data_IF_963070777198
#
_entry.id   IF_963070777198
#
_cell.length_a   1.000
_cell.length_b   1.000
_cell.length_c   1.000
_cell.angle_alpha   90.00
_cell.angle_beta   90.00
_cell.angle_gamma   90.00
#
_symmetry.space_group_name_H-M   'P 1'
#
loop_
_entity.id
_entity.type
_entity.pdbx_description
1 polymer ?
#
# COMPACT_ATOMS: atom_id res chain seq x y z
N UNK A 1 -18.34 -17.03 17.03
CA UNK A 1 -18.20 -15.18 17.21
C UNK A 1 -18.29 -15.17 18.46
N UNK A 2 -17.39 -14.98 19.20
CA UNK A 2 -17.39 -14.73 20.83
C UNK A 2 -17.55 -13.29 21.02
N UNK A 3 -18.53 -12.95 22.01
CA UNK A 3 -19.06 -11.51 22.29
C UNK A 3 -17.71 -11.02 22.96
N UNK A 4 -17.11 -9.68 22.55
CA UNK A 4 -16.19 -8.68 23.04
C UNK A 4 -16.59 -7.67 23.47
N UNK A 5 -16.44 -7.77 25.01
CA UNK A 5 -16.90 -6.89 25.97
C UNK A 5 -15.97 -5.87 26.00
N UNK A 6 -16.14 -4.56 25.38
CA UNK A 6 -15.34 -3.38 25.06
C UNK A 6 -14.68 -2.69 26.22
N UNK A 7 -15.13 -3.12 27.22
CA UNK A 7 -15.11 -2.39 28.72
C UNK A 7 -13.55 -3.40 29.25
N UNK A 8 -13.67 -4.78 28.86
CA UNK A 8 -12.58 -5.62 29.49
C UNK A 8 -11.19 -5.43 28.17
N UNK A 9 -11.90 -5.31 26.90
CA UNK A 9 -10.75 -4.88 25.79
C UNK A 9 -9.91 -3.41 26.58
N UNK A 10 -10.75 -2.10 26.72
CA UNK A 10 -10.05 -1.24 27.28
C UNK A 10 -9.11 -1.35 28.55
N UNK A 11 -9.80 -2.23 29.24
CA UNK A 11 -8.68 -2.28 30.51
C UNK A 11 -7.52 -3.64 30.88
N UNK A 12 -7.46 -4.68 29.37
CA UNK A 12 -6.87 -5.14 28.81
C UNK A 12 -5.09 -4.21 28.13
N UNK A 13 -5.94 -3.02 27.31
CA UNK A 13 -4.90 -2.03 26.70
C UNK A 13 -4.49 -1.21 27.05
N UNK A 14 -4.94 -1.02 27.99
CA UNK A 14 -4.60 0.21 29.46
C UNK A 14 -3.59 -1.04 30.22
N UNK A 15 -3.43 -1.78 30.43
CA UNK A 15 -2.77 -3.17 31.34
C UNK A 15 -1.67 -4.04 30.79
N UNK A 16 -1.31 -3.63 28.83
CA UNK A 16 -0.88 -3.78 28.26
C UNK A 16 0.90 -3.83 29.00
N UNK A 17 1.70 -5.16 29.11
CA UNK A 17 2.79 -5.46 29.16
C UNK A 17 3.37 -4.79 28.23
N UNK A 18 4.98 -4.40 28.13
CA UNK A 18 5.96 -4.23 26.89
C UNK A 18 6.38 -5.57 25.98
N UNK A 19 6.06 -6.42 26.69
CA UNK A 19 6.93 -7.99 26.90
C UNK A 19 5.78 -8.89 26.69
N UNK A 20 4.94 -8.67 26.02
CA UNK A 20 3.30 -9.78 26.91
C UNK A 20 3.50 -9.93 25.14
N UNK A 21 3.84 -10.63 24.50
CA UNK A 21 3.58 -11.44 23.16
C UNK A 21 1.79 -11.77 22.97
N UNK A 22 1.57 -12.52 23.96
CA UNK A 22 0.32 -13.38 23.99
C UNK A 22 -0.75 -12.21 23.64
N UNK A 23 -0.73 -11.22 24.59
CA UNK A 23 -1.42 -10.39 25.27
C UNK A 23 -1.62 -9.08 24.02
N UNK A 24 -0.64 -8.74 23.21
CA UNK A 24 -0.59 -8.13 21.88
C UNK A 24 -1.16 -9.03 21.22
N UNK A 25 -0.76 -9.69 20.47
CA UNK A 25 -1.44 -10.61 19.83
C UNK A 25 -3.12 -10.92 19.69
N UNK A 26 -3.37 -11.07 21.03
CA UNK A 26 -5.25 -11.18 21.67
C UNK A 26 -5.72 -10.30 20.90
N UNK A 27 -5.48 -8.82 21.81
CA UNK A 27 -6.18 -7.44 21.81
C UNK A 27 -5.58 -7.03 19.90
N UNK A 28 -4.82 -7.73 19.48
CA UNK A 28 -5.18 -6.79 17.85
C UNK A 28 -6.03 -7.63 17.23
N UNK A 29 -6.19 -9.06 17.77
CA UNK A 29 -7.41 -9.79 17.18
C UNK A 29 -8.85 -9.47 17.32
N UNK A 30 -9.10 -8.72 18.89
CA UNK A 30 -10.16 -8.57 19.35
C UNK A 30 -10.67 -7.12 18.73
N UNK A 31 -9.37 -6.22 18.58
CA UNK A 31 -9.60 -4.81 17.62
C UNK A 31 -9.99 -5.29 16.41
N UNK A 32 -9.58 -5.87 15.54
CA UNK A 32 -9.98 -6.67 14.16
C UNK A 32 -11.41 -6.58 14.35
N UNK A 33 -12.26 -7.82 15.35
CA UNK A 33 -12.95 -7.78 15.29
C UNK A 33 -14.12 -6.66 15.50
N UNK A 34 -14.02 -5.58 16.12
CA UNK A 34 -14.68 -4.46 16.40
C UNK A 34 -14.60 -3.52 14.89
N UNK A 35 -13.97 -3.70 14.51
CA UNK A 35 -13.99 -2.96 13.04
C UNK A 35 -12.79 -2.10 13.35
N UNK A 36 -11.88 -1.68 14.58
CA UNK A 36 -10.63 -0.88 14.80
C UNK A 36 -9.38 -1.45 14.39
N UNK A 37 -8.59 -1.12 12.72
CA UNK A 37 -7.84 -2.29 11.79
C UNK A 37 -6.61 -1.33 12.32
N UNK A 38 -6.67 0.21 12.42
CA UNK A 38 -5.16 0.27 12.56
C UNK A 38 -4.62 0.11 14.06
N UNK A 39 -5.56 0.25 15.07
CA UNK A 39 -5.01 -0.26 16.50
C UNK A 39 -4.89 -1.60 16.26
N UNK A 40 -5.75 -2.46 15.43
CA UNK A 40 -4.88 -3.84 15.60
C UNK A 40 -3.86 -4.07 14.80
N UNK A 41 -3.65 -3.17 13.64
CA UNK A 41 -2.31 -2.82 13.30
C UNK A 41 -1.09 -3.19 14.30
N UNK A 42 -1.27 -1.97 14.94
CA UNK A 42 -0.24 -1.39 15.73
C UNK A 42 0.04 -2.77 17.10
N UNK A 43 -0.69 -2.93 17.57
CA UNK A 43 -1.16 -4.46 18.30
C UNK A 43 -0.12 -5.25 17.64
N UNK A 44 -0.25 -6.00 16.33
CA UNK A 44 -0.07 -6.94 15.79
C UNK A 44 1.49 -6.73 15.32
N UNK A 45 2.06 -5.30 15.04
CA UNK A 45 3.46 -5.02 14.71
C UNK A 45 4.05 -5.15 16.43
N UNK A 46 3.53 -4.79 17.28
CA UNK A 46 4.08 -4.86 18.35
C UNK A 46 4.38 -6.49 18.97
N UNK A 47 3.40 -7.08 18.62
CA UNK A 47 3.29 -8.61 18.85
C UNK A 47 4.38 -9.12 17.64
N UNK A 48 4.74 -8.66 16.44
CA UNK A 48 5.29 -9.54 15.56
C UNK A 48 7.23 -9.02 16.30
N UNK A 49 7.15 -8.35 16.52
CA UNK A 49 8.11 -7.40 17.54
C UNK A 49 8.86 -8.14 18.52
N UNK A 50 7.67 -8.99 18.83
CA UNK A 50 7.94 -9.77 20.36
C UNK A 50 8.05 -11.85 19.95
N UNK A 51 8.13 -11.89 18.80
CA UNK A 51 8.64 -13.23 18.15
C UNK A 51 9.58 -14.03 18.52
N UNK A 52 9.55 -15.24 19.08
CA UNK A 52 10.52 -15.43 19.22
C UNK A 52 10.62 -17.51 18.24
N UNK A 53 9.65 -17.65 17.84
CA UNK A 53 9.23 -18.62 17.22
C UNK A 53 8.70 -18.81 16.02
N UNK A 54 9.35 -19.24 14.83
CA UNK A 54 8.52 -19.33 13.08
C UNK A 54 6.92 -19.86 13.69
N UNK A 55 6.53 -20.79 14.35
CA UNK A 55 5.10 -20.77 14.73
C UNK A 55 4.12 -19.38 15.19
N UNK A 56 4.85 -18.75 16.26
CA UNK A 56 4.44 -17.47 16.58
C UNK A 56 4.51 -16.33 15.36
N UNK A 57 5.49 -16.01 14.67
CA UNK A 57 5.83 -15.59 13.41
C UNK A 57 4.81 -15.57 12.30
N UNK A 58 4.36 -16.78 11.77
CA UNK A 58 3.24 -17.26 11.26
C UNK A 58 1.81 -16.90 11.63
N UNK A 59 1.52 -17.43 12.88
CA UNK A 59 0.38 -16.80 13.61
C UNK A 59 -0.17 -15.44 13.71
N UNK A 60 0.87 -14.34 13.63
CA UNK A 60 1.13 -12.91 13.64
C UNK A 60 0.78 -12.49 11.97
N UNK A 61 1.32 -13.56 11.08
CA UNK A 61 1.42 -13.06 9.60
C UNK A 61 0.03 -13.27 9.31
N UNK A 62 -0.43 -14.36 9.68
CA UNK A 62 -2.34 -14.73 9.54
C UNK A 62 -2.95 -13.37 10.17
N UNK A 63 -2.77 -12.81 10.85
CA UNK A 63 -3.60 -12.43 11.61
C UNK A 63 -3.71 -11.15 11.35
N UNK A 64 -2.44 -10.63 10.44
CA UNK A 64 -2.16 -9.12 9.99
C UNK A 64 -3.01 -9.38 8.82
N UNK A 65 -2.87 -10.72 8.29
CA UNK A 65 -3.34 -10.83 6.77
C UNK A 65 -4.64 -10.81 7.00
N UNK A 66 -5.40 -11.35 8.01
CA UNK A 66 -6.87 -11.08 8.14
C UNK A 66 -7.23 -9.79 8.28
N UNK A 67 -6.61 -9.03 9.31
CA UNK A 67 -6.77 -7.47 9.01
C UNK A 67 -6.93 -6.68 8.01
N UNK A 68 -5.84 -6.76 7.34
CA UNK A 68 -5.62 -6.36 5.79
C UNK A 68 -7.00 -6.30 5.02
N UNK A 69 -6.95 -8.08 5.41
CA UNK A 69 -8.39 -8.45 4.05
C UNK A 69 -9.97 -7.84 4.66
N UNK A 70 -10.29 -7.32 6.01
CA UNK A 70 -11.04 -7.32 6.51
C UNK A 70 -11.36 -5.64 6.61
N UNK A 71 -9.97 -4.75 6.09
CA UNK A 71 -10.48 -3.68 5.73
C UNK A 71 -10.22 -3.33 4.41
N UNK A 72 -9.81 -4.50 3.49
CA UNK A 72 -10.49 -4.46 1.92
C UNK A 72 -8.94 -4.36 1.42
N UNK A 73 -7.89 -4.51 2.12
CA UNK A 73 -6.23 -3.99 1.90
C UNK A 73 -5.84 -5.40 1.25
N UNK A 74 -6.92 -6.44 -0.26
CA UNK A 74 -6.38 -7.58 -0.16
C UNK A 74 -5.47 -7.88 -1.27
N UNK A 75 -4.47 -6.74 -1.10
CA UNK A 75 -3.35 -7.58 -1.74
C UNK A 75 -2.15 -7.25 -0.49
N UNK A 76 -2.22 -6.34 -0.11
CA UNK A 76 -1.20 -6.70 1.34
C UNK A 76 -1.07 -8.09 2.24
N UNK A 77 -2.63 -8.22 2.10
CA UNK A 77 -3.17 -9.71 2.59
C UNK A 77 -2.78 -10.59 2.09
N UNK A 78 -3.01 -10.99 1.20
CA UNK A 78 -2.29 -11.57 0.08
C UNK A 78 -0.63 -12.21 0.28
N UNK A 79 0.02 -10.75 0.41
CA UNK A 79 1.70 -11.09 0.51
C UNK A 79 1.72 -11.50 1.60
N UNK A 80 1.45 -11.64 2.82
CA UNK A 80 0.97 -11.89 4.43
C UNK A 80 0.70 -13.32 4.34
N UNK A 81 -0.35 -13.94 3.52
CA UNK A 81 -0.65 -15.26 4.04
C UNK A 81 0.23 -16.11 2.83
N UNK A 82 0.54 -15.53 1.80
CA UNK A 82 1.77 -16.43 0.54
C UNK A 82 3.06 -16.69 1.73
N UNK A 83 3.56 -15.61 2.11
CA UNK A 83 4.60 -15.81 3.25
C UNK A 83 4.60 -16.67 4.18
N UNK A 84 3.62 -16.77 4.52
CA UNK A 84 3.21 -17.35 5.75
C UNK A 84 2.74 -19.12 5.31
N UNK A 85 2.12 -19.48 4.41
CA UNK A 85 2.22 -20.65 3.57
C UNK A 85 3.82 -20.88 3.68
N UNK A 86 4.87 -20.14 2.87
CA UNK A 86 5.98 -20.04 2.47
C UNK A 86 6.83 -20.89 3.73
N UNK A 87 6.58 -20.36 4.64
CA UNK A 87 7.18 -20.64 6.12
C UNK A 87 6.80 -21.68 6.92
N UNK A 88 5.32 -21.72 6.78
CA UNK A 88 4.99 -22.76 7.44
C UNK A 88 5.30 -24.11 6.46
N UNK A 89 5.71 -24.22 5.20
CA UNK A 89 6.13 -25.39 4.53
C UNK A 89 7.45 -25.54 4.61
N UNK A 90 8.27 -24.91 5.17
CA UNK A 90 9.92 -24.71 4.90
C UNK A 90 10.39 -24.93 6.49
N UNK A 91 9.41 -24.75 7.71
CA UNK A 91 10.05 -24.79 9.38
C UNK A 91 8.84 -24.73 10.46
N UNK A 92 7.79 -25.02 9.72
CA UNK A 92 6.27 -24.89 10.75
C UNK A 92 5.12 -25.75 10.04
N UNK A 93 5.49 -26.98 9.25
CA UNK A 93 4.60 -27.90 9.03
C UNK A 93 3.29 -27.86 9.91
N UNK A 94 3.32 -28.00 11.11
CA UNK A 94 2.00 -28.25 12.13
C UNK A 94 1.13 -26.82 12.32
N UNK A 95 1.70 -25.82 11.45
CA UNK A 95 0.86 -24.88 11.17
C UNK A 95 -0.11 -24.49 9.45
N UNK A 96 0.32 -25.57 9.02
CA UNK A 96 0.43 -25.20 7.52
C UNK A 96 -0.72 -25.40 7.01
N UNK A 97 -1.81 -26.08 7.37
CA UNK A 97 -3.47 -26.71 7.33
C UNK A 97 -3.78 -25.45 7.46
N UNK A 98 -3.37 -24.52 8.21
CA UNK A 98 -3.83 -23.23 8.77
C UNK A 98 -3.34 -21.76 7.70
N UNK A 99 -2.92 -22.10 7.63
CA UNK A 99 -1.95 -20.84 6.35
C UNK A 99 -2.26 -21.27 5.38
N UNK A 100 -2.46 -21.94 4.23
CA UNK A 100 -3.44 -22.46 3.43
C UNK A 100 -4.52 -22.44 3.57
N UNK A 101 -5.27 -22.62 4.33
CA UNK A 101 -6.76 -22.62 4.63
C UNK A 101 -7.19 -20.33 4.47
N UNK A 102 -6.23 -20.33 5.13
CA UNK A 102 -6.66 -18.39 5.26
C UNK A 102 -5.95 -17.98 3.91
N UNK A 103 -5.00 -18.46 3.05
CA UNK A 103 -4.96 -18.10 1.39
C UNK A 103 -5.83 -18.44 0.88
N UNK A 104 -6.03 -19.99 0.55
CA UNK A 104 -6.88 -19.88 -0.20
C UNK A 104 -8.65 -19.42 -0.31
N UNK A 105 -8.83 -19.09 1.22
CA UNK A 105 -9.76 -18.12 1.07
C UNK A 105 -9.69 -16.44 1.00
N UNK A 106 -8.83 -16.08 1.14
CA UNK A 106 -8.38 -14.57 0.21
C UNK A 106 -8.39 -14.46 -1.32
N UNK A 107 -7.80 -15.89 -1.64
CA UNK A 107 -7.93 -16.02 -3.08
C UNK A 107 -9.25 -16.36 -3.84
N UNK A 108 -10.56 -17.15 -3.15
CA UNK A 108 -11.30 -16.96 -3.79
C UNK A 108 -12.43 -16.10 -3.59
N UNK A 109 -12.18 -15.00 -2.71
CA UNK A 109 -12.55 -13.61 -2.37
C UNK A 109 -12.33 -12.48 -3.65
N UNK A 110 -10.84 -13.40 -3.79
CA UNK A 110 -10.40 -12.20 -5.79
C UNK A 110 -10.87 -13.30 -6.79
N UNK A 111 -12.10 -14.31 -6.45
CA UNK A 111 -11.99 -14.95 -7.56
C UNK A 111 -11.49 -15.70 -8.55
N UNK A 112 -9.58 -16.11 -7.67
CA UNK A 112 -8.61 -17.10 -8.43
C UNK A 112 -9.02 -18.28 -7.46
N UNK A 113 -9.87 -18.38 -8.64
CA UNK A 113 -10.99 -19.78 -8.14
C UNK A 113 -10.27 -21.29 -8.14
N UNK A 114 -9.53 -21.82 -9.07
CA UNK A 114 -8.36 -22.25 -9.24
C UNK A 114 -7.13 -22.46 -8.32
N UNK A 115 -6.47 -21.30 -8.35
CA UNK A 115 -5.73 -21.69 -6.89
C UNK A 115 -5.79 -21.53 -5.97
N UNK A 116 -7.42 -20.93 -5.58
CA UNK A 116 -8.05 -21.19 -4.28
C UNK A 116 -8.61 -22.69 -3.48
N UNK A 117 -9.05 -23.45 -4.82
CA UNK A 117 -9.37 -24.37 -4.66
C UNK A 117 -8.35 -25.79 -4.35
N UNK A 118 -7.29 -25.53 -4.98
CA UNK A 118 -5.81 -26.13 -4.69
C UNK A 118 -5.29 -26.00 -2.92
N UNK A 119 -5.53 -24.83 -2.95
CA UNK A 119 -4.91 -24.67 -1.56
C UNK A 119 -6.19 -25.01 -0.43
N UNK A 120 -7.12 -24.92 -0.49
CA UNK A 120 -8.42 -25.72 0.25
C UNK A 120 -8.48 -26.87 0.09
N UNK A 121 -8.23 -27.97 -0.65
CA UNK A 121 -8.15 -28.96 -0.99
C UNK A 121 -6.91 -29.34 0.18
N UNK A 122 -5.72 -29.00 0.04
CA UNK A 122 -4.38 -29.04 0.61
C UNK A 122 -4.98 -28.84 1.74
N UNK A 123 -5.49 -27.56 2.51
CA UNK A 123 -5.92 -27.52 4.21
C UNK A 123 -6.59 -28.92 4.44
N UNK A 124 -7.98 -29.38 3.49
CA UNK A 124 -8.75 -30.28 4.21
C UNK A 124 -8.14 -31.78 4.06
N UNK A 125 -6.69 -32.15 3.40
CA UNK A 125 -6.27 -33.40 3.28
C UNK A 125 -5.43 -33.08 5.13
N UNK A 126 -4.80 -32.06 5.49
CA UNK A 126 -4.00 -31.88 6.13
C UNK A 126 -4.75 -31.83 7.70
N UNK A 127 -5.94 -31.49 7.94
CA UNK A 127 -7.20 -31.20 8.64
C UNK A 127 -7.41 -32.29 9.16
N UNK A 128 -8.27 -32.95 8.08
CA UNK A 128 -8.36 -34.84 8.26
C UNK A 128 -7.63 -35.30 8.72
N UNK A 129 -5.88 -35.25 8.65
CA UNK A 129 -5.06 -35.82 9.11
C UNK A 129 -5.08 -35.76 10.57
N UNK A 130 -4.91 -34.19 11.05
CA UNK A 130 -5.09 -33.46 12.05
C UNK A 130 -6.19 -34.00 13.03
N UNK A 131 -7.00 -34.37 12.22
CA UNK A 131 -8.67 -34.92 13.18
C UNK A 131 -9.60 -34.29 14.04
N UNK A 132 -9.12 -32.46 13.64
CA UNK A 132 -9.42 -31.93 14.47
C UNK A 132 -11.14 -31.96 13.62
N UNK A 133 -12.92 -31.91 14.17
CA UNK A 133 -13.73 -32.05 13.42
C UNK A 133 -14.49 -30.14 13.15
N UNK A 134 -14.11 -29.61 13.91
CA UNK A 134 -14.43 -27.75 13.56
C UNK A 134 -13.67 -27.65 11.81
N UNK A 135 -12.39 -28.06 12.22
CA UNK A 135 -11.48 -27.27 10.91
C UNK A 135 -11.99 -27.63 9.81
N UNK A 136 -12.49 -29.20 9.79
CA UNK A 136 -12.64 -30.13 8.47
C UNK A 136 -13.70 -29.57 8.37
N UNK A 137 -14.80 -28.67 8.94
CA UNK A 137 -16.15 -28.53 8.63
C UNK A 137 -15.99 -27.19 7.87
N UNK A 138 -14.93 -26.55 8.25
CA UNK A 138 -14.77 -24.96 8.30
C UNK A 138 -14.53 -24.96 6.71
N UNK A 139 -13.40 -25.99 6.59
CA UNK A 139 -12.84 -26.02 5.22
C UNK A 139 -14.08 -26.75 4.22
N UNK A 140 -14.64 -27.59 4.40
CA UNK A 140 -15.59 -28.67 3.66
C UNK A 140 -16.62 -27.33 3.33
N UNK A 141 -17.17 -26.45 4.34
CA UNK A 141 -18.27 -25.23 3.93
C UNK A 141 -17.30 -24.41 2.53
N UNK A 142 -16.18 -23.95 2.66
CA UNK A 142 -15.57 -23.16 1.68
C UNK A 142 -15.21 -23.51 0.60
N UNK A 143 -15.02 -24.69 0.47
CA UNK A 143 -15.10 -25.78 -0.73
C UNK A 143 -16.47 -25.85 -1.51
N UNK A 144 -17.50 -25.77 -0.31
CA UNK A 144 -18.83 -26.46 -1.12
C UNK A 144 -19.65 -24.91 -1.87
N UNK A 145 -19.05 -23.70 -1.29
CA UNK A 145 -19.31 -22.54 -1.55
C UNK A 145 -18.27 -21.77 -2.31
N UNK A 146 -17.72 -22.41 -2.87
CA UNK A 146 -16.29 -21.09 -3.67
C UNK A 146 -16.74 -20.94 -4.39
N UNK A 147 -17.54 -20.70 -5.01
CA UNK A 147 -18.16 -19.95 -6.18
C UNK A 147 -18.96 -19.30 -5.95
N UNK A 148 -19.29 -18.57 -4.54
CA UNK A 148 -20.24 -17.69 -3.68
C UNK A 148 -19.39 -16.88 -2.91
N UNK A 149 -17.49 -17.56 -2.72
CA UNK A 149 -16.99 -16.28 -2.29
C UNK A 149 -16.19 -15.31 -2.56
N UNK A 150 -16.56 -14.96 -4.17
CA UNK A 150 -15.98 -13.66 -4.77
C UNK A 150 -16.60 -12.29 -4.30
N UNK A 151 -15.68 -11.61 -3.91
CA UNK A 151 -16.53 -9.96 -3.71
C UNK A 151 -16.92 -9.47 -5.23
N UNK A 152 -18.39 -9.12 -5.30
CA UNK A 152 -18.71 -8.27 -6.45
C UNK A 152 -18.30 -6.88 -6.40
N UNK A 153 -18.39 -6.62 -7.59
CA UNK A 153 -18.09 -5.51 -8.02
C UNK A 153 -19.34 -4.26 -7.50
N UNK A 154 -19.69 -3.43 -6.83
CA UNK A 154 -20.35 -2.71 -5.91
C UNK A 154 -21.71 -2.07 -7.89
N UNK A 155 -22.96 -2.11 -7.65
CA UNK A 155 -23.54 -2.03 -8.57
C UNK A 155 -23.59 -0.63 -9.33
N UNK A 156 -23.37 0.32 -9.25
CA UNK A 156 -22.46 1.04 -9.80
C UNK A 156 -21.47 1.19 -10.85
N UNK A 157 -20.64 0.33 -10.17
CA UNK A 157 -19.24 -0.16 -11.14
C UNK A 157 -19.76 -0.76 -11.94
N UNK A 158 -20.51 -2.40 -11.47
CA UNK A 158 -20.78 -3.17 -12.11
C UNK A 158 -21.66 -2.76 -13.55
N UNK A 159 -22.31 -1.88 -12.97
CA UNK A 159 -23.45 -0.97 -14.39
C UNK A 159 -22.24 -0.30 -15.67
N UNK A 160 -21.47 -0.06 -15.26
CA UNK A 160 -20.34 0.74 -15.89
C UNK A 160 -19.68 -0.35 -17.04
N UNK A 161 -19.87 -1.64 -16.82
CA UNK A 161 -18.39 -2.62 -17.08
C UNK A 161 -19.66 -3.79 -17.66
N UNK A 162 -19.88 -4.11 -18.90
CA UNK A 162 -20.20 -5.24 -19.29
C UNK A 162 -20.20 -6.70 -18.83
N UNK A 163 -20.66 -7.47 -19.06
CA UNK A 163 -20.41 -9.42 -19.64
C UNK A 163 -19.32 -9.29 -20.19
N UNK A 164 -19.27 -8.74 -21.16
CA UNK A 164 -18.14 -8.41 -22.23
C UNK A 164 -16.81 -7.88 -22.12
N UNK A 165 -16.67 -7.14 -21.16
CA UNK A 165 -15.42 -6.21 -20.58
C UNK A 165 -14.21 -7.36 -20.58
N UNK A 166 -13.05 -6.74 -21.03
CA UNK A 166 -11.73 -7.18 -21.34
C UNK A 166 -10.57 -6.78 -19.83
N UNK A 167 -10.50 -7.49 -19.26
CA UNK A 167 -9.61 -7.07 -17.77
C UNK A 167 -7.94 -7.39 -18.24
N UNK A 168 -6.93 -6.54 -17.63
CA UNK A 168 -5.63 -6.76 -18.27
C UNK A 168 -5.48 -6.33 -16.70
N UNK A 169 -4.16 -7.23 -15.92
CA UNK A 169 -3.41 -6.33 -14.74
C UNK A 169 -1.79 -5.70 -15.24
N UNK A 170 -2.15 -5.47 -16.63
CA UNK A 170 -1.00 -5.04 -17.02
C UNK A 170 -0.77 -3.63 -17.08
N UNK A 171 0.31 -2.91 -16.70
CA UNK A 171 0.44 -1.54 -16.22
C UNK A 171 1.42 -0.82 -16.16
N UNK A 172 2.32 -0.15 -16.25
CA UNK A 172 3.68 0.77 -15.43
C UNK A 172 3.96 0.54 -14.11
N UNK A 173 2.64 0.82 -13.13
CA UNK A 173 3.11 0.67 -12.04
C UNK A 173 3.92 -0.35 -11.22
N UNK A 174 4.28 0.08 -10.09
CA UNK A 174 4.58 -1.34 -9.11
C UNK A 174 3.67 -1.55 -7.84
N UNK A 175 2.54 -0.59 -7.92
CA UNK A 175 1.58 -0.91 -6.89
C UNK A 175 0.88 -2.19 -7.44
N UNK A 176 0.56 -2.94 -6.93
CA UNK A 176 -0.75 -4.14 -7.22
C UNK A 176 -1.98 -3.74 -6.60
N UNK A 177 -2.68 -4.27 -7.25
CA UNK A 177 -4.65 -3.65 -7.40
C UNK A 177 -4.97 -2.66 -8.17
N UNK A 178 -4.02 -2.62 -9.57
CA UNK A 178 -5.09 -1.58 -10.49
C UNK A 178 -4.88 -2.85 -11.42
N UNK A 179 -6.23 -2.55 -12.00
CA UNK A 179 -7.07 -3.36 -13.53
C UNK A 179 -7.11 -2.33 -14.01
N UNK A 180 -6.63 -2.82 -15.88
CA UNK A 180 -7.34 -1.97 -16.76
C UNK A 180 -8.57 -2.71 -17.34
N UNK A 181 -9.63 -1.69 -17.22
CA UNK A 181 -10.65 -2.06 -18.09
C UNK A 181 -10.83 -1.63 -19.48
N UNK A 182 -11.02 -2.66 -20.50
CA UNK A 182 -11.10 -2.11 -21.83
C UNK A 182 -10.63 -1.46 -22.78
N UNK A 183 -9.19 -1.34 -22.32
CA UNK A 183 -8.20 -0.08 -22.73
C UNK A 183 -9.15 1.32 -22.04
N UNK A 184 -9.83 1.44 -21.28
CA UNK A 184 -10.48 2.82 -21.38
C UNK A 184 -10.55 3.10 -20.14
N UNK A 185 -10.32 2.02 -18.46
CA UNK A 185 -10.65 2.51 -17.71
C UNK A 185 -9.43 2.13 -16.47
N UNK A 186 -9.51 2.45 -15.31
CA UNK A 186 -8.40 2.09 -14.53
C UNK A 186 -8.91 1.77 -13.15
N UNK A 187 -9.17 0.59 -12.78
CA UNK A 187 -9.91 0.21 -11.50
C UNK A 187 -9.16 0.21 -10.39
N UNK A 188 -9.35 0.77 -9.38
CA UNK A 188 -8.67 0.68 -7.94
C UNK A 188 -9.47 0.24 -6.87
N UNK A 189 -9.01 -0.74 -6.09
CA UNK A 189 -10.09 -1.39 -4.91
C UNK A 189 -9.33 -1.40 -3.32
N UNK A 190 -10.52 -0.98 -2.57
CA UNK A 190 -10.20 -1.11 -0.97
C UNK A 190 -9.53 -0.02 -0.29
N UNK A 191 -8.83 0.58 0.53
CA UNK A 191 -8.81 1.60 1.19
C UNK A 191 -7.59 2.48 0.33
N UNK A 192 -7.07 2.06 -0.14
CA UNK A 192 -5.42 3.41 -1.38
C UNK A 192 -7.10 3.94 -1.76
N UNK A 193 -7.57 3.55 -2.52
CA UNK A 193 -8.68 3.60 -3.79
C UNK A 193 -9.57 4.59 -3.17
N UNK A 194 -10.13 4.58 -1.91
CA UNK A 194 -10.87 5.56 -0.91
C UNK A 194 -10.03 6.78 -0.75
N UNK A 195 -8.61 6.37 -0.28
CA UNK A 195 -7.94 7.64 0.14
C UNK A 195 -7.21 8.39 -1.07
N UNK A 196 -7.09 7.91 -2.66
CA UNK A 196 -7.26 8.30 -3.53
C UNK A 196 -8.03 9.70 -4.41
N UNK A 197 -9.87 8.57 -4.57
CA UNK A 197 -10.82 9.41 -4.96
C UNK A 197 -11.13 10.75 -3.62
N UNK A 198 -10.67 10.44 -2.71
CA UNK A 198 -10.79 11.61 -1.70
C UNK A 198 -9.76 12.68 -2.07
N UNK A 199 -8.91 12.14 -2.66
CA UNK A 199 -7.54 13.46 -2.96
C UNK A 199 -7.80 13.93 -4.24
N UNK A 200 -7.98 12.63 -5.13
CA UNK A 200 -7.83 13.35 -6.47
C UNK A 200 -9.46 14.75 -6.20
N UNK A 201 -10.48 14.16 -5.60
CA UNK A 201 -11.60 15.32 -5.78
C UNK A 201 -11.29 16.04 -5.12
N UNK A 202 -10.47 16.49 -4.28
CA UNK A 202 -10.16 17.75 -2.86
C UNK A 202 -9.17 18.33 -4.58
N UNK A 203 -8.61 18.10 -5.05
CA UNK A 203 -7.06 18.20 -5.86
C UNK A 203 -8.09 18.93 -7.27
N UNK A 204 -8.85 18.53 -8.00
CA UNK A 204 -10.02 19.16 -8.53
C UNK A 204 -10.76 20.20 -8.41
N UNK A 205 -10.82 20.31 -7.44
CA UNK A 205 -11.15 22.00 -6.63
C UNK A 205 -10.31 22.89 -6.65
N UNK A 206 -9.16 22.64 -6.45
CA UNK A 206 -8.04 23.30 -6.14
C UNK A 206 -7.76 23.39 -7.77
N UNK A 207 -8.00 23.01 -8.86
CA UNK A 207 -7.59 23.31 -9.88
C UNK A 207 -6.35 22.89 -10.64
N UNK A 208 -5.88 22.02 -9.75
CA UNK A 208 -4.93 20.87 -10.62
C UNK A 208 -5.62 19.67 -11.18
N UNK A 209 -5.22 19.56 -12.19
CA UNK A 209 -5.66 18.40 -13.22
C UNK A 209 -5.23 17.36 -12.62
N UNK A 210 -6.19 16.19 -12.74
CA UNK A 210 -6.58 15.29 -12.15
C UNK A 210 -7.03 13.93 -13.14
N UNK A 211 -7.23 13.11 -13.18
CA UNK A 211 -8.03 12.11 -14.06
C UNK A 211 -9.56 11.93 -13.78
N UNK A 212 -10.24 12.43 -14.69
CA UNK A 212 -11.74 11.71 -14.60
C UNK A 212 -11.95 10.66 -13.63
N UNK A 213 -12.66 10.83 -12.60
CA UNK A 213 -13.67 9.58 -11.60
C UNK A 213 -14.71 9.14 -12.53
N UNK A 214 -14.81 8.17 -13.54
CA UNK A 214 -16.16 7.77 -14.00
C UNK A 214 -16.64 6.97 -13.55
N UNK A 215 -16.75 6.56 -12.14
CA UNK A 215 -17.67 5.86 -11.02
C UNK A 215 -16.81 6.07 -9.79
N UNK A 216 -17.49 5.89 -8.32
CA UNK A 216 -16.75 5.58 -7.37
C UNK A 216 -17.61 5.40 -6.45
N UNK A 217 -18.00 4.16 -6.02
CA UNK A 217 -18.77 3.22 -4.79
C UNK A 217 -18.23 2.07 -3.66
N UNK A 218 -18.39 2.49 -2.80
CA UNK A 218 -18.12 2.07 -1.63
C UNK A 218 -16.37 1.74 -1.46
N UNK A 219 -15.95 1.11 -1.81
CA UNK A 219 -14.20 0.98 -1.94
C UNK A 219 -13.87 0.65 -3.00
N UNK A 220 -14.47 0.85 -4.13
CA UNK A 220 -14.01 0.80 -5.49
C UNK A 220 -14.17 2.17 -6.34
N UNK A 221 -13.22 2.74 -7.10
CA UNK A 221 -12.53 3.97 -8.22
C UNK A 221 -12.48 3.39 -9.40
N UNK A 222 -13.13 4.02 -9.79
CA UNK A 222 -12.94 3.85 -11.77
C UNK A 222 -12.49 5.55 -11.79
N UNK A 223 -11.11 5.13 -12.94
CA UNK A 223 -10.41 6.42 -13.62
C UNK A 223 -10.81 5.83 -15.14
N UNK A 224 -10.97 7.23 -15.93
CA UNK A 224 -10.55 7.09 -17.32
C UNK A 224 -9.59 7.12 -17.48
N UNK A 225 -8.99 6.47 -19.08
CA UNK A 225 -7.85 6.25 -19.37
C UNK A 225 -7.91 7.67 -20.01
N UNK A 226 -6.47 8.24 -19.94
CA UNK A 226 -6.46 10.00 -20.20
C UNK A 226 -6.00 9.96 -21.75
N UNK A 227 -5.36 8.86 -22.30
CA UNK A 227 -4.58 8.45 -23.87
C UNK A 227 -3.70 9.50 -23.78
N UNK A 228 -2.84 9.84 -22.52
CA UNK A 228 -1.63 10.75 -22.92
C UNK A 228 -0.49 9.51 -21.88
N UNK A 229 0.63 9.42 -22.66
CA UNK A 229 1.51 9.02 -21.91
C UNK A 229 1.97 9.53 -20.81
N UNK A 230 3.04 8.65 -20.16
CA UNK A 230 3.50 8.89 -18.61
C UNK A 230 4.92 10.15 -18.99
N UNK A 231 5.31 11.20 -18.61
CA UNK A 231 6.66 12.05 -18.62
C UNK A 231 7.76 10.90 -18.67
N UNK A 232 7.76 9.87 -18.30
CA UNK A 232 8.60 8.63 -17.88
C UNK A 232 8.68 8.21 -19.44
N UNK A 233 7.62 7.67 -20.14
CA UNK A 233 7.60 7.19 -21.59
C UNK A 233 8.32 8.17 -22.50
N UNK A 234 8.46 9.37 -22.19
CA UNK A 234 9.02 10.07 -23.36
C UNK A 234 10.37 9.82 -23.48
N UNK A 235 10.52 9.10 -24.84
CA UNK A 235 11.61 9.29 -25.38
C UNK A 235 12.47 11.12 -25.66
N UNK A 236 13.82 10.61 -25.12
CA UNK A 236 14.99 11.75 -25.29
C UNK A 236 14.78 12.30 -26.57
N UNK A 237 13.53 12.82 -26.96
CA UNK A 237 13.37 13.80 -28.48
C UNK A 237 13.27 15.75 -28.22
N UNK A 238 14.12 15.82 -28.99
CA UNK A 238 14.53 17.17 -28.89
C UNK A 238 13.18 18.40 -29.29
N UNK A 239 11.77 17.55 -28.94
CA UNK A 239 11.10 18.48 -30.19
C UNK A 239 10.12 18.10 -28.68
N UNK A 240 10.53 18.38 -27.63
CA UNK A 240 9.09 18.95 -26.75
C UNK A 240 9.65 19.67 -25.68
N UNK A 241 8.92 20.41 -24.76
CA UNK A 241 9.49 21.12 -23.24
C UNK A 241 9.91 20.39 -22.66
N UNK A 242 10.56 20.61 -21.69
CA UNK A 242 11.58 19.84 -20.83
C UNK A 242 11.06 19.28 -19.95
N UNK A 243 11.61 18.26 -19.74
CA UNK A 243 10.34 17.27 -18.37
C UNK A 243 10.42 17.76 -17.33
N UNK A 244 11.66 18.37 -16.90
CA UNK A 244 12.20 19.15 -15.64
C UNK A 244 11.35 20.43 -15.22
N UNK A 245 11.16 21.07 -16.60
CA UNK A 245 10.45 21.95 -17.09
C UNK A 245 8.61 22.15 -16.29
N UNK A 246 8.63 21.02 -16.85
CA UNK A 246 7.05 20.78 -16.80
C UNK A 246 7.12 20.22 -15.26
N UNK A 247 7.63 19.17 -14.52
CA UNK A 247 7.48 18.91 -13.15
C UNK A 247 7.59 19.84 -12.15
N UNK A 248 8.39 20.74 -12.42
CA UNK A 248 9.12 21.88 -11.78
C UNK A 248 7.80 22.85 -11.64
N UNK A 249 7.29 23.23 -12.65
CA UNK A 249 6.16 24.01 -12.93
C UNK A 249 5.05 23.77 -12.23
N UNK A 250 4.42 22.45 -12.44
CA UNK A 250 3.60 21.49 -11.83
C UNK A 250 3.85 21.47 -10.13
N UNK A 251 4.86 20.70 -9.84
CA UNK A 251 5.20 20.88 -8.45
C UNK A 251 5.11 22.04 -7.53
N UNK A 252 5.67 23.31 -8.37
CA UNK A 252 5.43 24.52 -7.93
C UNK A 252 3.86 25.22 -7.46
N UNK A 253 2.87 25.12 -8.56
CA UNK A 253 1.47 24.88 -7.91
C UNK A 253 1.09 24.25 -7.20
N UNK A 254 0.94 22.99 -7.17
CA UNK A 254 0.65 21.97 -6.09
C UNK A 254 1.22 22.63 -4.65
N UNK A 255 2.73 22.61 -4.57
CA UNK A 255 3.16 23.09 -3.54
C UNK A 255 2.66 24.94 -2.79
N UNK A 256 2.20 25.49 -3.64
CA UNK A 256 1.47 26.75 -3.52
C UNK A 256 -0.56 26.49 -3.09
N UNK A 257 -0.21 25.79 -2.91
CA UNK A 257 -1.59 25.62 -2.30
C UNK A 257 -1.41 25.95 -0.76
N UNK A 258 -2.86 26.51 -0.20
CA UNK A 258 -2.47 26.52 1.56
C UNK A 258 -2.42 25.42 2.07
N UNK A 259 -1.23 25.32 3.22
CA UNK A 259 -1.37 23.96 4.07
C UNK A 259 -2.54 24.32 4.74
N UNK A 260 -3.07 25.32 5.26
CA UNK A 260 -4.40 24.74 5.96
C UNK A 260 -5.96 24.74 5.08
N UNK A 261 -5.77 24.52 4.29
CA UNK A 261 -6.54 24.54 3.24
C UNK A 261 -7.00 22.29 3.02
N UNK A 262 -5.79 21.83 3.27
CA UNK A 262 -5.41 20.60 3.04
C UNK A 262 -6.18 19.46 4.05
N UNK A 263 -6.51 18.83 4.10
CA UNK A 263 -7.37 17.78 5.62
C UNK A 263 -6.40 16.62 5.22
N UNK A 264 -5.53 16.22 4.14
CA UNK A 264 -4.77 15.27 4.36
C UNK A 264 -3.45 15.86 5.67
N UNK A 265 -3.10 14.33 6.53
CA UNK A 265 -1.96 14.56 7.00
C UNK A 265 -0.58 13.55 6.06
N UNK A 266 0.35 14.27 5.73
CA UNK A 266 1.49 13.53 5.56
C UNK A 266 3.02 13.95 5.77
N UNK A 267 2.41 14.55 7.19
CA UNK A 267 3.86 14.66 8.04
C UNK A 267 4.95 13.59 8.23
N UNK A 268 5.91 14.05 8.61
CA UNK A 268 7.03 13.10 8.85
C UNK A 268 6.49 12.04 9.73
N UNK A 269 5.79 12.46 10.97
CA UNK A 269 5.92 11.19 11.95
C UNK A 269 4.85 10.18 11.39
N UNK A 270 3.77 10.53 10.67
CA UNK A 270 2.98 9.59 9.54
C UNK A 270 3.40 9.06 9.09
N UNK A 271 4.04 9.63 8.24
CA UNK A 271 4.88 8.61 7.09
C UNK A 271 5.83 8.03 7.74
N UNK A 272 6.83 8.15 8.50
CA UNK A 272 7.84 7.08 9.00
C UNK A 272 7.21 6.10 10.10
N UNK A 273 5.57 6.56 10.70
CA UNK A 273 5.29 4.94 11.58
C UNK A 273 4.81 4.26 10.38
N UNK A 274 4.39 4.46 9.39
CA UNK A 274 3.83 3.37 7.98
C UNK A 274 5.38 2.88 7.51
N UNK A 275 6.17 3.67 7.55
CA UNK A 275 7.53 2.92 7.10
C UNK A 275 8.34 2.15 8.01
N UNK A 276 8.17 2.33 9.33
CA UNK A 276 8.06 1.42 10.12
C UNK A 276 7.52 0.55 10.34
N UNK A 277 5.80 -0.34 9.87
CA UNK A 277 5.35 -0.94 9.66
C UNK A 277 5.62 -1.67 8.90
N UNK A 278 5.60 -1.34 7.22
CA UNK A 278 6.11 -2.02 6.75
C UNK A 278 7.61 -2.47 6.55
N UNK A 279 8.51 -1.94 7.30
CA UNK A 279 9.86 -2.73 7.97
C UNK A 279 9.16 -4.16 8.85
N UNK A 280 8.70 -3.68 9.76
CA UNK A 280 8.36 -4.68 11.36
C UNK A 280 7.29 -5.93 10.18
N UNK A 281 6.52 -5.61 9.46
CA UNK A 281 5.62 -6.67 8.83
C UNK A 281 6.49 -6.89 7.77
N UNK A 282 7.54 -6.96 7.29
CA UNK A 282 8.39 -6.74 6.19
C UNK A 282 7.66 -7.07 4.65
N UNK A 283 7.49 -6.05 4.27
CA UNK A 283 6.62 -5.92 3.21
C UNK A 283 7.30 -4.60 2.30
N UNK A 284 8.50 -4.25 2.62
CA UNK A 284 9.78 -3.81 2.40
C UNK A 284 10.31 -4.56 1.27
N UNK A 285 10.55 -4.79 -0.01
CA UNK A 285 11.47 -4.90 -0.66
C UNK A 285 12.84 -4.76 -1.22
N UNK A 286 13.85 -5.40 -0.29
CA UNK A 286 14.91 -4.68 -0.32
C UNK A 286 15.71 -5.20 -1.89
N UNK A 287 15.60 -5.62 -2.79
CA UNK A 287 15.82 -6.04 -3.86
C UNK A 287 15.27 -4.98 -4.67
N UNK A 288 14.75 -3.95 -4.64
CA UNK A 288 15.01 -3.26 -5.28
C UNK A 288 15.73 -2.18 -4.69
N UNK A 289 16.35 -1.68 -3.77
CA UNK A 289 16.83 -0.62 -3.03
C UNK A 289 18.04 0.08 -4.00
N UNK A 290 18.05 1.41 -3.63
CA UNK A 290 18.88 2.29 -5.07
C UNK A 290 20.34 1.59 -4.74
N UNK A 291 21.44 1.56 -5.67
CA UNK A 291 22.60 1.37 -5.65
C UNK A 291 23.46 1.63 -4.55
N UNK A 292 23.33 2.52 -4.02
CA UNK A 292 24.14 3.02 -2.94
C UNK A 292 23.33 2.41 -1.70
N UNK A 293 22.12 1.42 -1.51
CA UNK A 293 21.92 0.97 -0.35
C UNK A 293 21.76 -0.73 -0.16
N UNK A 294 22.49 -1.14 -1.65
CA UNK A 294 22.21 -2.66 -1.69
C UNK A 294 22.95 -3.28 -0.89
N UNK A 295 22.57 -4.25 -0.22
CA UNK A 295 22.87 -4.99 0.64
C UNK A 295 22.71 -4.65 2.40
N UNK A 296 22.08 -3.44 2.58
CA UNK A 296 21.67 -3.08 3.66
C UNK A 296 20.36 -3.56 3.61
N UNK A 297 19.39 -3.62 5.13
CA UNK A 297 18.69 -4.40 5.31
C UNK A 297 17.36 -3.34 5.36
N UNK A 298 16.31 -3.40 5.56
CA UNK A 298 14.80 -2.43 5.61
C UNK A 298 15.19 -2.05 7.28
N UNK A 299 15.43 -2.51 8.35
CA UNK A 299 15.30 -2.55 9.24
C UNK A 299 16.99 -1.66 9.57
N UNK A 300 17.95 -1.57 9.04
CA UNK A 300 19.51 -0.42 9.43
C UNK A 300 18.64 0.22 8.51
N UNK A 301 18.01 0.76 7.31
CA UNK A 301 17.47 1.71 6.72
C UNK A 301 16.49 2.65 7.58
N UNK A 302 15.94 2.07 8.01
CA UNK A 302 14.65 2.90 9.75
C UNK A 302 15.43 3.32 10.38
N UNK A 303 16.39 2.72 10.82
CA UNK A 303 17.20 2.75 11.79
C UNK A 303 18.28 3.84 11.74
N UNK A 304 19.08 4.15 10.63
CA UNK A 304 19.54 5.70 10.10
C UNK A 304 18.31 6.36 9.84
N UNK A 305 17.19 6.59 9.19
CA UNK A 305 16.18 7.53 9.28
C UNK A 305 15.62 7.88 10.41
N UNK A 306 15.60 7.07 11.62
CA UNK A 306 15.43 7.84 13.26
C UNK A 306 16.15 8.34 13.37
N UNK A 307 17.76 8.25 12.88
CA UNK A 307 19.15 8.73 13.61
C UNK A 307 18.78 10.43 12.78
N UNK A 308 18.81 10.10 11.56
CA UNK A 308 19.18 11.11 10.69
C UNK A 308 17.91 12.56 10.79
N UNK A 309 16.64 12.16 11.48
CA UNK A 309 15.67 12.87 11.61
C UNK A 309 16.16 14.11 11.28
N UNK A 310 14.94 14.72 10.35
CA UNK A 310 14.97 16.09 10.38
C UNK A 310 14.61 17.17 11.68
N UNK A 311 15.37 18.22 11.97
CA UNK A 311 14.83 19.01 13.23
C UNK A 311 13.77 19.61 13.00
N UNK A 312 13.24 19.90 11.39
CA UNK A 312 11.71 20.72 11.42
C UNK A 312 11.68 20.38 9.72
N UNK A 313 10.13 20.77 9.55
CA UNK A 313 9.32 20.44 8.36
C UNK A 313 9.37 21.68 7.63
N UNK A 314 9.71 21.90 6.50
CA UNK A 314 8.97 23.14 5.52
C UNK A 314 7.72 23.06 4.83
N UNK A 315 6.80 22.77 5.49
CA UNK A 315 5.31 22.10 5.25
C UNK A 315 4.75 23.03 3.75
N UNK A 316 3.97 22.08 3.09
CA UNK A 316 3.64 22.33 1.83
C UNK A 316 2.27 21.10 1.59
N UNK A 317 1.53 21.46 0.70
CA UNK A 317 0.60 20.19 -0.19
C UNK A 317 1.62 19.38 -0.99
N UNK A 318 2.11 18.36 -0.50
CA UNK A 318 3.00 17.45 -0.87
C UNK A 318 2.02 16.34 -1.86
N UNK A 319 2.69 15.73 -3.13
CA UNK A 319 1.36 14.76 -3.89
C UNK A 319 2.06 13.68 -2.72
N UNK A 320 3.24 13.52 -2.22
CA UNK A 320 3.89 11.59 -1.79
C UNK A 320 4.57 10.97 -2.11
N UNK A 321 4.71 10.48 -3.90
CA UNK A 321 5.41 10.29 -4.65
C UNK A 321 5.19 10.78 -5.69
N UNK A 322 6.05 12.04 -5.92
CA UNK A 322 6.05 13.02 -7.43
C UNK A 322 6.98 12.47 -8.32
N UNK A 323 7.08 11.65 -9.21
CA UNK A 323 8.08 11.07 -9.97
C UNK A 323 7.30 11.32 -11.63
N UNK A 324 8.37 11.36 -12.40
CA UNK A 324 7.87 11.51 -13.90
C UNK A 324 6.57 10.18 -14.37
N UNK A 325 6.90 9.19 -13.84
CA UNK A 325 5.53 8.28 -14.29
C UNK A 325 4.39 8.71 -13.98
N UNK A 326 4.28 9.00 -12.93
CA UNK A 326 3.18 9.75 -12.44
C UNK A 326 2.46 11.09 -12.71
N UNK A 327 3.04 11.73 -13.78
CA UNK A 327 2.90 13.30 -14.37
C UNK A 327 2.33 12.48 -16.04
N UNK A 328 1.17 12.82 -16.20
CA UNK A 328 1.13 12.35 -18.01
C UNK A 328 1.27 14.03 -18.62
N UNK A 329 1.98 13.93 -19.91
CA UNK A 329 2.43 14.69 -21.03
C UNK A 329 1.21 15.81 -20.91
N UNK A 330 0.34 15.54 -20.79
CA UNK A 330 -0.72 17.36 -20.88
C UNK A 330 -1.02 17.78 -19.58
N UNK A 331 0.22 17.31 -18.23
CA UNK A 331 0.12 17.68 -17.46
C UNK A 331 -1.02 17.19 -15.82
N UNK A 332 -1.88 16.09 -16.21
CA UNK A 332 -2.76 15.29 -15.60
C UNK A 332 -1.75 14.90 -14.30
N UNK A 333 -2.13 14.95 -12.78
CA UNK A 333 -1.30 14.35 -11.89
C UNK A 333 -2.07 12.92 -11.80
N UNK A 334 -1.47 11.92 -11.67
CA UNK A 334 -1.76 10.30 -11.04
C UNK A 334 -0.82 9.54 -9.62
N UNK A 335 -1.79 8.90 -9.23
CA UNK A 335 -1.61 8.67 -8.19
C UNK A 335 -1.29 9.38 -6.59
N UNK A 336 -2.03 9.89 -6.73
CA UNK A 336 -2.49 10.80 -5.98
C UNK A 336 -2.72 10.12 -4.25
N UNK A 337 -2.91 9.10 -4.20
CA UNK A 337 -3.14 8.46 -2.72
C UNK A 337 -2.15 8.20 -1.27
N UNK A 338 -1.21 9.25 -1.51
CA UNK A 338 -0.63 9.57 -0.64
C UNK A 338 -0.06 11.17 -0.31
N UNK A 339 -0.78 12.07 -0.72
CA UNK A 339 -1.34 13.30 -0.83
C UNK A 339 -1.56 13.76 0.54
N UNK A 340 -0.47 14.81 0.98
CA UNK A 340 -0.96 15.62 2.33
C UNK A 340 -0.32 16.80 2.89
N UNK A 341 -0.21 17.05 3.91
CA UNK A 341 0.68 18.16 4.55
C UNK A 341 2.19 17.49 4.66
N UNK A 342 2.90 17.78 3.95
CA UNK A 342 4.23 17.73 4.48
C UNK A 342 5.38 18.32 4.16
N UNK A 343 6.89 18.05 4.53
CA UNK A 343 7.86 18.87 3.72
C UNK A 343 7.94 18.26 2.06
N UNK A 344 7.97 19.98 2.12
CA UNK A 344 8.66 19.92 0.40
C UNK A 344 9.51 18.54 -0.22
N UNK A 345 10.58 18.87 0.43
CA UNK A 345 11.74 17.61 0.28
C UNK A 345 11.13 16.14 0.12
N UNK A 346 9.91 16.04 0.34
CA UNK A 346 9.07 14.72 0.69
C UNK A 346 8.92 14.33 -0.81
N UNK A 347 8.61 15.41 -2.08
CA UNK A 347 8.49 15.52 -3.32
C UNK A 347 9.68 15.68 -4.25
N UNK A 348 10.15 16.82 -4.14
CA UNK A 348 11.90 17.19 -4.49
C UNK A 348 12.73 15.95 -4.80
N UNK A 349 12.52 15.36 -3.48
CA UNK A 349 13.62 14.35 -3.26
C UNK A 349 13.85 12.91 -4.63
N UNK A 350 11.95 12.78 -4.79
CA UNK A 350 12.21 11.51 -5.82
C UNK A 350 11.62 12.17 -7.09
N UNK A 351 11.17 13.57 -7.11
CA UNK A 351 11.40 14.04 -8.40
C UNK A 351 13.22 14.24 -9.47
N UNK A 352 13.82 14.38 -8.36
CA UNK A 352 15.47 14.56 -8.22
C UNK A 352 16.07 13.37 -9.02
N UNK A 353 15.66 12.02 -7.84
CA UNK A 353 16.16 11.02 -7.88
C UNK A 353 15.93 10.42 -9.37
N UNK A 354 14.74 10.81 -10.06
CA UNK A 354 14.28 10.12 -11.11
C UNK A 354 14.51 10.46 -12.49
N UNK A 355 14.84 12.19 -12.47
CA UNK A 355 15.10 13.11 -13.36
C UNK A 355 16.36 12.65 -14.10
N UNK A 356 17.28 12.84 -12.99
CA UNK A 356 18.83 12.62 -12.57
C UNK A 356 19.14 11.35 -13.73
N UNK A 357 18.22 10.39 -12.92
CA UNK A 357 18.94 8.50 -13.33
C UNK A 357 18.22 8.59 -14.91
N UNK A 358 17.33 9.10 -15.41
CA UNK A 358 16.49 8.91 -16.40
C UNK A 358 17.08 9.50 -17.90
N UNK A 359 17.03 11.13 -17.18
CA UNK A 359 17.07 12.28 -18.14
C UNK A 359 18.41 12.76 -17.92
N UNK A 360 19.06 12.65 -16.94
CA UNK A 360 20.40 13.68 -17.04
C UNK A 360 20.20 15.21 -16.01
N UNK A 361 21.41 15.90 -15.87
CA UNK A 361 21.64 16.78 -14.83
C UNK A 361 20.43 18.16 -15.77
N UNK A 362 20.98 18.05 -16.85
CA UNK A 362 20.07 18.99 -17.68
C UNK A 362 18.35 19.75 -16.80
N UNK A 363 18.18 17.97 -17.14
CA UNK A 363 16.79 18.13 -16.93
C UNK A 363 16.16 18.57 -14.91
N UNK A 364 17.07 17.98 -14.40
CA UNK A 364 16.76 18.72 -12.68
C UNK A 364 17.23 19.98 -12.26
N UNK A 365 18.50 20.61 -13.56
CA UNK A 365 18.64 22.11 -13.42
C UNK A 365 17.13 22.65 -13.94
N UNK A 366 16.61 22.21 -14.96
CA UNK A 366 15.34 22.90 -15.57
C UNK A 366 14.17 22.68 -14.42
N UNK A 367 14.21 21.34 -13.25
CA UNK A 367 13.49 21.68 -12.62
C UNK A 367 13.17 22.42 -11.24
N UNK A 368 14.73 22.62 -11.06
CA UNK A 368 14.53 24.02 -9.85
C UNK A 368 14.21 24.97 -10.17
N UNK A 369 14.71 25.17 -11.82
CA UNK A 369 14.46 26.60 -12.18
C UNK A 369 13.14 27.22 -12.17
N UNK A 370 12.62 26.02 -13.03
CA UNK A 370 10.88 26.24 -12.80
C UNK A 370 10.48 26.08 -11.45
N UNK A 371 10.50 25.12 -10.91
CA UNK A 371 10.08 25.38 -9.45
C UNK A 371 9.99 26.47 -8.61
N UNK A 372 11.59 26.88 -8.97
CA UNK A 372 12.23 28.08 -8.45
C UNK A 372 12.83 28.56 -7.01
N UNK A 373 13.85 27.33 -6.72
CA UNK A 373 14.57 27.01 -5.54
C UNK A 373 16.36 26.86 -6.05
N UNK A 374 16.36 27.93 -5.72
CA UNK A 374 17.92 28.25 -6.12
C UNK A 374 19.44 27.60 -5.35
N UNK A 375 18.60 26.76 -4.30
CA UNK A 375 19.96 26.40 -3.42
C UNK A 375 18.94 25.36 -2.74
N UNK A 376 18.77 24.30 -3.49
CA UNK A 376 18.46 22.78 -2.54
C UNK A 376 18.97 22.34 -1.32
N UNK A 377 18.42 21.86 -0.38
CA UNK A 377 18.68 21.26 0.85
C UNK A 377 19.66 19.57 0.70
N UNK A 378 20.57 19.43 0.38
CA UNK A 378 21.10 17.74 -0.27
C UNK A 378 20.59 17.02 1.00
N UNK A 379 21.19 17.32 2.17
CA UNK A 379 21.02 16.47 3.17
C UNK A 379 19.39 16.02 3.55
N UNK A 380 18.23 16.89 3.09
CA UNK A 380 17.39 16.65 2.73
C UNK A 380 16.66 15.81 1.88
N UNK A 381 17.42 16.16 0.48
CA UNK A 381 17.17 15.43 -1.08
C UNK A 381 17.35 13.52 -0.49
N UNK A 382 18.44 13.75 0.33
CA UNK A 382 19.26 12.26 0.66
C UNK A 382 18.51 11.78 1.84
N UNK A 383 17.81 12.31 2.64
CA UNK A 383 16.91 11.90 3.95
C UNK A 383 15.69 11.09 3.33
N UNK A 384 15.45 11.87 2.39
CA UNK A 384 13.83 11.53 2.04
C UNK A 384 13.66 10.59 0.51
N UNK A 385 14.59 10.24 -0.12
CA UNK A 385 14.89 9.36 -1.06
C UNK A 385 15.22 8.48 -0.27
N UNK A 386 16.30 8.19 0.42
CA UNK A 386 15.94 7.31 1.58
C UNK A 386 14.80 7.21 2.47
N UNK A 387 13.83 7.31 2.59
CA UNK A 387 13.13 7.32 3.06
C UNK A 387 11.90 6.61 2.27
N UNK A 388 11.76 6.68 1.15
CA UNK A 388 11.29 6.15 0.25
C UNK A 388 11.62 4.86 -0.36
N UNK A 389 12.80 4.50 -0.10
CA UNK A 389 13.62 2.67 -0.10
C UNK A 389 12.31 1.93 0.93
N UNK A 390 11.35 2.18 1.99
CA UNK A 390 10.49 2.10 2.81
C UNK A 390 9.04 1.59 2.20
N UNK A 391 8.84 2.26 1.18
CA UNK A 391 7.89 2.05 0.56
C UNK A 391 7.92 1.46 -0.65
#
# INVERSE_FOLDING_TARGET
MIPHDPQRLAARVAQARPDDFAGYRQTGVELMLLGRYDEALDHLDRALELVDTERRRISVWINLGDVYRYRGDVGTAETLYRRAVAHARAAAPEVLSFAVQHLGKALAERNHLTEARALLTEAMRLRVAEGDPEEIEATRAALDTLGELPIPLPPTVAALFGEASSWSDEHEGLSGGVVSVDGAYWLKRGPKAVAEYERLTWLREHGIAVPEVAAFEDDVLVLTDEGAPSLAARANSAHGASIGTVLGGLLRRLHSIPVTECPFDGRLDVVLAQARRNVVEGLVDAEEFDEDNRGTTPADVLTRLLRQRPTGEDLVVAHGDFTPPNVLENEILLDVGALGVADRYRDLALAVRDLRADFGDAEVTAFFSAYGLTAPDESRLEYYRLLDELF
#
